data_IF_231913091520
#
_entry.id   IF_231913091520
#
_cell.length_a   1.000
_cell.length_b   1.000
_cell.length_c   1.000
_cell.angle_alpha   90.00
_cell.angle_beta   90.00
_cell.angle_gamma   90.00
#
_symmetry.space_group_name_H-M   'P 1'
#
loop_
_entity.id
_entity.type
_entity.pdbx_description
1 polymer ?
#
# COMPACT_ATOMS: atom_id res chain seq x y z
N UNK A 1 4.88 -19.40 12.43
CA UNK A 1 5.68 -18.29 13.19
C UNK A 1 5.81 -17.38 12.43
N UNK A 2 5.68 -16.15 13.40
CA UNK A 2 5.54 -14.77 13.18
C UNK A 2 7.06 -14.41 12.70
N UNK A 3 7.19 -13.96 11.58
CA UNK A 3 8.40 -13.37 10.77
C UNK A 3 8.79 -11.99 11.07
N UNK A 4 10.07 -10.96 11.46
CA UNK A 4 10.54 -9.42 11.00
C UNK A 4 10.19 -9.26 9.86
N UNK A 5 9.52 -8.42 9.13
CA UNK A 5 9.21 -8.28 7.77
C UNK A 5 9.88 -6.34 7.64
N UNK A 6 10.40 -6.59 6.68
CA UNK A 6 10.91 -4.62 6.72
C UNK A 6 10.31 -4.67 4.75
N UNK A 7 9.52 -2.68 4.90
CA UNK A 7 8.73 -2.77 3.64
C UNK A 7 8.95 -1.25 3.97
N UNK A 8 8.34 -0.78 2.14
CA UNK A 8 8.04 0.33 2.90
C UNK A 8 6.55 0.07 1.83
N UNK A 9 6.05 1.38 2.29
CA UNK A 9 4.62 1.89 1.85
C UNK A 9 4.45 3.51 1.36
N UNK A 10 4.24 4.00 0.09
CA UNK A 10 3.91 5.58 -0.10
C UNK A 10 2.61 5.57 -0.42
N UNK A 11 2.00 7.14 0.04
CA UNK A 11 0.72 7.41 -0.14
C UNK A 11 0.68 8.29 -2.10
N UNK A 12 0.38 7.27 -2.70
CA UNK A 12 0.67 8.20 -4.09
C UNK A 12 -0.71 7.97 -4.25
N UNK A 13 -1.30 9.48 -4.36
CA UNK A 13 -2.74 9.81 -5.26
C UNK A 13 -2.15 10.59 -6.54
N UNK A 14 -3.88 10.41 -7.17
CA UNK A 14 -4.19 10.84 -8.16
C UNK A 14 -4.32 12.35 -8.51
N UNK A 15 -4.07 13.24 -7.23
CA UNK A 15 -4.22 14.32 -7.75
C UNK A 15 -2.94 15.30 -8.44
N UNK A 16 -3.18 16.00 -9.07
CA UNK A 16 -1.99 16.76 -10.39
C UNK A 16 -2.17 18.01 -9.61
N UNK A 17 -0.66 18.93 -9.18
CA UNK A 17 0.09 17.94 -8.94
C UNK A 17 -0.10 17.19 -7.71
N UNK A 18 0.81 15.94 -7.44
CA UNK A 18 0.77 15.33 -6.89
C UNK A 18 1.04 15.92 -4.80
N UNK A 19 0.49 15.37 -4.13
CA UNK A 19 0.73 15.97 -2.79
C UNK A 19 2.68 15.66 -2.11
N UNK A 20 3.09 16.75 -1.98
CA UNK A 20 4.38 16.45 -1.77
C UNK A 20 4.57 15.98 -0.09
N UNK A 21 5.92 15.29 0.16
CA UNK A 21 6.24 14.85 1.50
C UNK A 21 6.41 16.47 2.38
N UNK A 22 6.34 17.33 2.32
CA UNK A 22 6.03 18.52 3.15
C UNK A 22 4.55 19.20 2.77
N UNK A 23 3.46 18.63 2.31
CA UNK A 23 1.69 18.62 2.64
C UNK A 23 1.57 18.32 3.44
N UNK A 24 1.15 19.55 4.02
CA UNK A 24 0.15 19.68 6.00
C UNK A 24 0.07 18.31 5.51
N UNK A 25 -1.51 18.11 5.11
CA UNK A 25 -2.13 16.64 5.58
C UNK A 25 -1.28 15.54 5.70
N UNK A 26 0.11 15.52 5.78
CA UNK A 26 1.13 14.18 6.50
C UNK A 26 1.69 14.92 7.61
N UNK A 27 1.37 15.92 7.92
CA UNK A 27 1.73 16.11 9.26
C UNK A 27 1.36 15.76 10.64
N UNK A 28 -0.07 15.02 11.15
CA UNK A 28 -0.17 14.25 12.11
C UNK A 28 0.38 13.10 12.12
N UNK A 29 0.86 12.41 10.95
CA UNK A 29 1.28 11.02 10.75
C UNK A 29 3.07 11.22 10.67
N UNK A 30 3.31 12.10 10.64
CA UNK A 30 4.73 12.54 11.00
C UNK A 30 5.11 12.63 12.43
N UNK A 31 4.54 13.24 13.03
CA UNK A 31 4.50 13.59 14.47
C UNK A 31 3.98 12.28 15.28
N UNK A 32 3.33 11.51 14.86
CA UNK A 32 2.83 10.25 15.37
C UNK A 32 2.77 8.98 14.29
N UNK A 33 3.57 8.12 13.98
CA UNK A 33 3.81 7.77 12.58
C UNK A 33 3.21 6.13 13.40
N UNK A 34 2.70 5.02 12.64
CA UNK A 34 2.38 3.82 13.36
C UNK A 34 3.93 3.04 14.03
N UNK A 35 3.52 2.02 14.92
CA UNK A 35 4.52 2.08 15.75
C UNK A 35 5.50 0.40 14.37
N UNK A 36 6.64 1.08 14.96
CA UNK A 36 7.61 0.33 13.69
C UNK A 36 7.64 0.76 12.73
N UNK A 37 7.18 1.99 12.22
CA UNK A 37 7.34 2.78 10.79
C UNK A 37 7.90 4.16 11.15
N UNK A 38 8.64 4.23 10.20
CA UNK A 38 9.09 6.21 10.36
C UNK A 38 8.97 6.21 9.03
N UNK A 39 8.55 7.65 9.25
CA UNK A 39 8.11 8.96 8.04
C UNK A 39 9.58 9.05 6.90
N UNK A 40 9.86 9.06 5.73
CA UNK A 40 10.72 9.51 4.85
C UNK A 40 9.67 9.73 3.44
N UNK A 41 11.52 10.65 3.13
CA UNK A 41 10.84 11.05 1.89
C UNK A 41 11.66 10.35 0.49
N UNK A 42 10.12 9.93 -0.24
CA UNK A 42 10.39 8.89 -1.22
C UNK A 42 10.20 10.02 -2.80
N UNK A 43 11.51 10.88 -2.93
CA UNK A 43 11.21 11.69 -4.29
C UNK A 43 10.80 12.73 -4.38
N UNK A 44 10.80 13.02 -3.08
CA UNK A 44 8.98 14.30 -2.86
C UNK A 44 7.80 13.50 -2.95
N UNK A 45 7.59 12.45 -2.73
CA UNK A 45 6.29 11.56 -2.04
C UNK A 45 6.32 11.16 -0.50
N UNK A 46 4.75 11.55 0.17
CA UNK A 46 5.61 10.80 1.20
C UNK A 46 5.09 9.21 1.64
N UNK A 47 6.40 8.68 2.20
CA UNK A 47 6.11 7.38 2.63
C UNK A 47 6.42 6.93 4.08
N UNK A 48 5.92 5.64 4.62
CA UNK A 48 6.73 4.70 5.59
C UNK A 48 7.57 4.06 5.46
N UNK A 49 8.67 3.61 6.27
CA UNK A 49 9.93 2.37 6.17
C UNK A 49 8.82 1.75 7.81
N UNK A 50 8.75 0.96 7.50
CA UNK A 50 8.44 -0.57 7.85
C UNK A 50 8.93 -1.71 8.69
N UNK A 51 9.27 -1.59 10.17
CA UNK A 51 9.57 -3.33 10.55
C UNK A 51 8.52 -3.76 11.08
N UNK A 52 7.54 -4.86 10.99
CA UNK A 52 6.62 -5.33 11.82
C UNK A 52 6.92 -7.19 12.08
N UNK A 53 6.69 -7.34 13.17
CA UNK A 53 6.21 -9.23 12.94
C UNK A 53 5.14 -8.90 12.73
N UNK A 54 5.22 -10.08 12.18
CA UNK A 54 3.70 -11.02 11.39
C UNK A 54 4.23 -12.69 10.38
N UNK A 55 2.69 -13.14 10.76
CA UNK A 55 2.57 -13.84 9.91
C UNK A 55 3.36 -14.33 8.85
N UNK A 56 3.20 -13.22 8.14
CA UNK A 56 3.14 -12.90 6.54
C UNK A 56 3.64 -11.37 6.30
N UNK A 57 4.28 -11.23 5.33
CA UNK A 57 4.68 -9.57 4.70
C UNK A 57 3.59 -9.17 4.65
N UNK A 58 2.38 -9.98 3.87
CA UNK A 58 1.27 -8.96 3.42
C UNK A 58 0.20 -8.67 4.63
N UNK A 59 0.19 -9.48 5.71
CA UNK A 59 -0.16 -9.23 7.07
C UNK A 59 0.41 -8.38 7.74
N UNK A 60 1.49 -7.98 7.67
CA UNK A 60 2.47 -6.43 7.86
C UNK A 60 1.84 -5.83 7.29
N UNK A 61 1.92 -5.69 6.13
CA UNK A 61 1.67 -4.65 5.08
C UNK A 61 0.00 -4.23 5.29
N UNK A 62 -0.88 -5.20 5.36
CA UNK A 62 -2.07 -4.96 5.46
C UNK A 62 -2.21 -4.25 6.69
N UNK A 63 -1.59 -4.64 7.64
CA UNK A 63 -2.12 -4.09 9.24
C UNK A 63 -1.70 -2.29 9.18
N UNK A 64 -0.24 -2.39 8.96
CA UNK A 64 -0.16 -0.88 8.55
C UNK A 64 -1.20 -0.07 8.07
N UNK A 65 -1.07 -0.45 6.38
CA UNK A 65 -2.11 0.19 5.45
C UNK A 65 -3.37 0.32 6.48
N UNK A 66 -3.97 -0.48 7.37
CA UNK A 66 -5.14 0.02 7.96
C UNK A 66 -5.03 0.92 9.19
N UNK A 67 -3.74 0.36 10.00
CA UNK A 67 -3.74 1.43 10.95
C UNK A 67 -3.39 3.06 10.50
N UNK A 68 -2.73 3.51 9.48
CA UNK A 68 -2.71 4.50 8.43
C UNK A 68 -4.26 5.45 8.22
N UNK A 69 -4.70 4.68 7.54
CA UNK A 69 -6.28 4.67 7.07
C UNK A 69 -7.07 5.02 8.38
N UNK A 70 -7.15 4.00 9.26
CA UNK A 70 -8.09 4.45 10.51
C UNK A 70 -7.81 5.50 11.04
N UNK A 71 -6.16 6.00 11.44
CA UNK A 71 -5.51 6.97 12.21
C UNK A 71 -5.40 8.37 11.89
N UNK A 72 -4.95 8.18 10.27
CA UNK A 72 -5.07 9.55 9.80
C UNK A 72 -5.86 9.78 8.98
N UNK A 73 -6.76 9.09 8.09
CA UNK A 73 -7.68 8.80 7.24
C UNK A 73 -6.34 8.95 5.79
N UNK A 74 -5.01 8.32 5.51
CA UNK A 74 -4.64 8.46 4.32
C UNK A 74 -4.29 6.85 4.10
N UNK A 75 -4.65 6.86 2.29
CA UNK A 75 -4.50 6.16 1.90
C UNK A 75 -2.99 5.54 0.98
N UNK A 76 -2.03 4.29 1.61
CA UNK A 76 -1.56 3.76 1.37
C UNK A 76 -1.23 3.20 -0.14
N UNK A 77 -0.87 3.52 -0.97
CA UNK A 77 -1.32 2.49 -2.30
C UNK A 77 -0.22 2.22 -3.28
N UNK A 78 0.93 2.54 -2.33
CA UNK A 78 2.61 1.74 -3.36
C UNK A 78 3.34 1.01 -2.33
N UNK A 79 4.29 0.40 -3.25
CA UNK A 79 5.10 -0.29 -2.16
C UNK A 79 6.15 -0.07 -2.97
N UNK A 80 7.05 0.78 -3.36
CA UNK A 80 8.19 1.54 -3.81
C UNK A 80 8.51 0.74 -5.28
N UNK A 81 7.45 0.28 -5.67
CA UNK A 81 7.70 -0.69 -7.60
C UNK A 81 7.33 0.99 -8.33
N UNK A 82 8.16 1.54 -8.77
CA UNK A 82 8.27 2.12 -10.23
C UNK A 82 7.60 1.57 -11.31
N UNK A 83 6.70 2.72 -11.82
CA UNK A 83 5.95 2.51 -13.28
C UNK A 83 5.00 0.85 -13.19
N UNK A 84 3.88 1.28 -12.14
CA UNK A 84 2.53 0.10 -12.55
C UNK A 84 1.78 0.29 -13.61
N UNK A 85 2.52 1.73 -14.61
CA UNK A 85 2.29 1.50 -16.18
C UNK A 85 0.50 2.39 -16.23
N UNK A 86 0.74 3.63 -15.26
CA UNK A 86 0.31 5.31 -15.82
C UNK A 86 -1.48 5.14 -15.51
N UNK A 87 -1.93 4.44 -14.27
CA UNK A 87 -2.95 5.08 -13.53
C UNK A 87 -3.78 5.72 -14.09
N UNK A 88 -4.65 4.96 -15.47
CA UNK A 88 -5.89 5.19 -15.86
C UNK A 88 -7.17 5.73 -15.35
N UNK A 89 -7.92 6.65 -15.20
CA UNK A 89 -9.23 6.74 -14.02
C UNK A 89 -10.15 6.39 -15.32
N UNK A 90 -10.10 6.19 -16.66
CA UNK A 90 -11.35 5.77 -17.72
C UNK A 90 -12.80 4.75 -17.51
N UNK A 91 -12.77 4.57 -15.74
CA UNK A 91 -13.82 3.92 -15.44
C UNK A 91 -13.81 2.12 -15.71
N UNK A 92 -14.74 1.74 -15.38
CA UNK A 92 -14.98 0.10 -15.05
C UNK A 92 -14.32 -0.64 -16.28
N UNK A 93 -14.59 -0.02 -17.22
CA UNK A 93 -14.63 -0.47 -18.63
C UNK A 93 -13.55 -0.32 -19.60
N UNK A 94 -12.97 0.72 -18.94
CA UNK A 94 -11.73 1.27 -19.87
C UNK A 94 -10.29 0.86 -19.61
N UNK A 95 -9.31 1.36 -20.37
CA UNK A 95 -7.99 0.78 -20.00
C UNK A 95 -7.24 0.64 -18.70
N UNK A 96 -7.94 1.06 -17.57
CA UNK A 96 -7.92 0.97 -16.25
C UNK A 96 -7.76 0.34 -15.80
N UNK A 97 -9.31 -0.42 -15.88
CA UNK A 97 -9.75 -1.69 -15.64
C UNK A 97 -9.03 -2.90 -16.14
N UNK A 98 -8.50 -2.80 -16.93
CA UNK A 98 -8.03 -4.10 -17.47
C UNK A 98 -6.46 -4.37 -17.00
N UNK A 99 -5.84 -2.87 -16.52
CA UNK A 99 -4.59 -2.90 -15.69
C UNK A 99 -5.02 -3.56 -14.46
N UNK A 100 -5.72 -3.11 -13.59
CA UNK A 100 -6.72 -4.13 -12.34
C UNK A 100 -6.74 -5.30 -12.77
N UNK A 101 -6.98 -5.73 -13.62
CA UNK A 101 -7.33 -7.92 -13.97
C UNK A 101 -5.95 -7.42 -14.39
N UNK A 102 -5.19 -7.04 -14.96
CA UNK A 102 -3.60 -7.84 -15.19
C UNK A 102 -2.80 -7.88 -13.97
N UNK A 103 -2.89 -7.30 -13.17
CA UNK A 103 -2.75 -6.79 -12.15
C UNK A 103 -2.75 -8.04 -10.87
N UNK A 104 -4.20 -8.21 -11.36
CA UNK A 104 -4.94 -9.38 -10.07
C UNK A 104 -4.02 -10.68 -10.51
N UNK A 105 -4.33 -10.83 -12.48
CA UNK A 105 -3.51 -12.24 -12.91
C UNK A 105 -1.69 -12.08 -12.69
N UNK A 106 -1.14 -11.21 -12.33
CA UNK A 106 -0.32 -11.10 -11.90
C UNK A 106 0.22 -11.33 -10.96
N UNK A 107 -0.53 -11.26 -9.54
CA UNK A 107 -0.69 -10.75 -8.40
C UNK A 107 -1.13 -12.80 -7.88
N UNK A 108 -1.65 -12.88 -8.54
CA UNK A 108 -2.69 -14.54 -8.56
C UNK A 108 -1.43 -15.63 -8.67
N UNK A 109 -0.56 -15.41 -9.50
CA UNK A 109 0.30 -16.32 -10.28
C UNK A 109 1.57 -15.93 -9.34
N UNK A 110 1.98 -15.06 -9.24
CA UNK A 110 3.14 -14.93 -8.19
C UNK A 110 2.89 -15.23 -6.71
N UNK A 111 1.57 -15.28 -5.71
CA UNK A 111 1.24 -15.47 -4.80
C UNK A 111 1.58 -17.23 -4.89
N UNK A 112 0.72 -18.12 -5.74
CA UNK A 112 1.06 -19.70 -5.84
C UNK A 112 2.23 -20.27 -5.65
N UNK A 113 3.49 -19.01 -6.81
CA UNK A 113 4.70 -19.51 -6.32
C UNK A 113 5.84 -19.17 -5.14
N UNK A 114 5.34 -17.87 -4.57
CA UNK A 114 5.74 -17.71 -3.14
C UNK A 114 4.69 -18.94 -1.81
N UNK A 115 4.07 -19.34 -2.21
CA UNK A 115 3.13 -20.48 -1.45
C UNK A 115 2.15 -19.44 -0.75
N UNK A 116 1.92 -18.08 -0.79
CA UNK A 116 0.42 -18.19 -0.42
C UNK A 116 -0.93 -18.60 -1.33
N UNK A 117 -2.14 -18.20 -0.33
CA UNK A 117 -2.91 -18.71 -1.43
C UNK A 117 -4.27 -18.00 -1.79
N UNK A 118 -5.35 -18.07 -2.00
CA UNK A 118 -6.37 -17.08 -2.71
C UNK A 118 -6.84 -16.12 -1.73
N UNK A 119 -6.95 -17.32 -0.22
CA UNK A 119 -7.99 -16.69 0.50
C UNK A 119 -6.61 -15.84 1.88
N UNK A 120 -5.15 -15.86 1.38
CA UNK A 120 -4.29 -14.81 2.19
C UNK A 120 -4.34 -13.68 1.06
N UNK A 121 -4.64 -13.61 -0.20
CA UNK A 121 -4.96 -12.26 -0.95
C UNK A 121 -6.07 -11.57 -0.68
N UNK A 122 -6.95 -12.21 -0.26
CA UNK A 122 -8.41 -11.69 0.09
C UNK A 122 -8.54 -11.13 1.39
N UNK A 123 -7.89 -11.87 2.39
CA UNK A 123 -7.32 -11.36 3.77
C UNK A 123 -6.48 -10.21 3.40
N UNK A 124 -5.94 -10.16 2.90
CA UNK A 124 -4.47 -8.84 2.54
C UNK A 124 -5.93 -7.82 1.77
N UNK A 125 -6.50 -7.82 1.01
CA UNK A 125 -7.37 -6.79 0.26
C UNK A 125 -8.51 -6.48 1.63
N UNK A 126 -9.23 -7.57 2.29
CA UNK A 126 -9.98 -6.94 3.11
C UNK A 126 -9.94 -6.06 4.05
N UNK A 127 -8.22 -6.53 4.92
CA UNK A 127 -7.61 -5.63 5.96
C UNK A 127 -7.38 -4.98 5.51
N UNK A 128 -6.43 -4.34 4.27
CA UNK A 128 -5.49 -2.92 3.92
C UNK A 128 -6.98 -2.34 3.50
N UNK A 129 -7.80 -2.24 3.11
CA UNK A 129 -8.88 -1.27 2.73
C UNK A 129 -10.25 -1.62 4.04
N UNK A 130 -10.14 -1.03 4.65
CA UNK A 130 -11.46 -0.47 5.64
C UNK A 130 -12.40 0.40 4.74
N UNK A 131 -13.16 -0.64 3.64
CA UNK A 131 -14.19 -0.27 2.56
C UNK A 131 -14.75 1.61 2.93
N UNK A 132 -14.92 2.05 1.35
CA UNK A 132 -15.89 1.96 0.83
C UNK A 132 -15.30 1.60 -1.13
#
# INVERSE_FOLDING_TARGET
MAGQHEFMVLAVTYDRPEPRFTDPRFEPIKAAPPPGCEPFDCDGLFGLRCTRTADTLLDAVAEVCKEVLDEHGITMTDLGIEKLWEWSTDGRDGFGATIVGQLLLMASYRARLLGYGTEDLVRFLRTSNATA
#
